data_IF_728308012983
#
_entry.id   IF_728308012983
#
_cell.length_a   1.000
_cell.length_b   1.000
_cell.length_c   1.000
_cell.angle_alpha   90.00
_cell.angle_beta   90.00
_cell.angle_gamma   90.00
#
_symmetry.space_group_name_H-M   'P 1'
#
loop_
_entity.id
_entity.type
_entity.pdbx_description
1 polymer ?
#
# COMPACT_ATOMS: atom_id res chain seq x y z
N UNK A 1 7.46 -15.41 -18.30
CA UNK A 1 7.72 -15.14 -16.95
C UNK A 1 7.18 -15.01 -15.76
N UNK A 2 6.67 -15.96 -15.30
CA UNK A 2 5.92 -15.90 -14.28
C UNK A 2 5.69 -14.88 -13.11
N UNK A 3 4.83 -14.37 -12.77
CA UNK A 3 4.84 -13.31 -11.63
C UNK A 3 5.79 -11.91 -12.31
N UNK A 4 5.56 -11.63 -13.41
CA UNK A 4 6.25 -10.16 -13.89
C UNK A 4 4.71 -9.37 -14.79
N UNK A 5 5.05 -8.02 -14.90
CA UNK A 5 4.34 -7.39 -15.88
C UNK A 5 4.94 -7.81 -17.05
N UNK A 6 3.40 -7.54 -17.99
CA UNK A 6 3.72 -7.65 -19.59
C UNK A 6 4.77 -7.16 -20.47
N UNK A 7 5.52 -7.58 -21.32
CA UNK A 7 6.63 -7.15 -21.76
C UNK A 7 6.42 -5.93 -22.73
N UNK A 8 4.67 -5.79 -23.19
CA UNK A 8 3.90 -5.00 -23.53
C UNK A 8 3.39 -4.07 -22.96
N UNK A 9 3.00 -2.91 -22.93
CA UNK A 9 1.64 -2.24 -22.21
C UNK A 9 1.45 -2.64 -20.73
N UNK A 10 2.53 -2.71 -20.29
CA UNK A 10 2.99 -2.79 -18.51
C UNK A 10 2.27 -1.83 -17.88
N UNK A 11 1.49 -0.37 -18.55
CA UNK A 11 0.99 0.62 -17.97
C UNK A 11 -0.40 0.59 -17.82
N UNK A 12 -0.88 -0.27 -19.07
CA UNK A 12 -2.08 -0.48 -19.06
C UNK A 12 -3.20 -1.31 -17.37
N UNK A 13 -1.62 -2.02 -17.24
CA UNK A 13 -2.40 -3.00 -15.88
C UNK A 13 -2.41 -2.34 -14.59
N UNK A 14 -1.86 -0.48 -14.61
CA UNK A 14 -2.29 0.41 -13.30
C UNK A 14 -3.75 1.00 -13.58
N UNK A 15 -3.38 1.19 -15.12
CA UNK A 15 -4.92 1.96 -15.54
C UNK A 15 -6.15 1.47 -14.93
N UNK A 16 -5.91 0.00 -15.64
CA UNK A 16 -7.13 -1.04 -15.20
C UNK A 16 -7.27 -0.82 -13.57
N UNK A 17 -6.59 -1.35 -12.91
CA UNK A 17 -6.88 -1.05 -11.22
C UNK A 17 -7.14 -0.08 -11.13
N UNK A 18 -6.65 1.49 -11.48
CA UNK A 18 -7.32 2.21 -11.41
C UNK A 18 -8.94 2.36 -11.06
N UNK A 19 -8.99 1.95 -12.51
CA UNK A 19 -10.50 1.57 -13.32
C UNK A 19 -11.55 0.98 -12.40
N UNK A 20 -10.96 -0.24 -11.87
CA UNK A 20 -11.63 -1.27 -11.33
C UNK A 20 -12.30 -0.56 -9.60
N UNK A 21 -11.35 0.36 -9.12
CA UNK A 21 -12.09 0.86 -7.87
C UNK A 21 -13.42 2.12 -8.18
N UNK A 22 -14.40 1.68 -7.95
CA UNK A 22 -15.48 2.66 -7.84
C UNK A 22 -14.69 4.49 -7.37
N UNK A 23 -15.28 5.34 -8.34
CA UNK A 23 -15.58 6.62 -9.07
C UNK A 23 -15.14 7.20 -7.41
N UNK A 24 -15.87 6.85 -6.40
CA UNK A 24 -16.29 7.49 -5.08
C UNK A 24 -15.28 7.67 -4.52
N UNK A 25 -14.33 6.22 -4.64
CA UNK A 25 -13.25 6.36 -3.47
C UNK A 25 -11.85 6.36 -3.96
N UNK A 26 -12.15 6.99 -5.85
CA UNK A 26 -10.79 7.19 -6.10
C UNK A 26 -10.35 9.07 -5.53
N UNK A 27 -11.14 9.51 -5.01
CA UNK A 27 -10.77 10.95 -4.97
C UNK A 27 -9.61 10.98 -3.77
N UNK A 28 -9.56 9.80 -2.55
CA UNK A 28 -8.59 9.66 -1.95
C UNK A 28 -7.72 8.13 -1.92
N UNK A 29 -7.94 7.85 -2.82
CA UNK A 29 -7.20 6.60 -3.12
C UNK A 29 -5.64 6.80 -3.62
N UNK A 30 -4.79 5.74 -2.76
CA UNK A 30 -3.34 6.07 -2.68
C UNK A 30 -3.09 4.49 -3.34
N UNK A 31 -1.88 5.19 -4.01
CA UNK A 31 -0.97 3.35 -4.26
C UNK A 31 0.02 3.15 -2.93
N UNK A 32 -0.39 1.96 -3.12
CA UNK A 32 0.61 1.40 -1.86
C UNK A 32 1.51 -0.15 -2.53
N UNK A 33 2.79 -0.03 -1.86
CA UNK A 33 3.51 -0.85 -2.70
C UNK A 33 4.94 -0.98 -2.18
N UNK A 34 5.56 -2.37 -2.56
CA UNK A 34 6.96 -2.18 -1.69
C UNK A 34 8.16 -1.06 -2.73
N UNK A 35 9.19 -0.67 -2.48
CA UNK A 35 9.72 0.17 -2.90
C UNK A 35 10.31 -0.74 -4.34
N UNK A 36 10.85 -1.63 -4.53
CA UNK A 36 11.40 -3.04 -5.51
C UNK A 36 10.42 -3.09 -6.76
N UNK A 37 8.77 -2.95 -6.46
CA UNK A 37 8.09 -2.99 -7.12
C UNK A 37 7.82 -1.48 -7.84
N UNK A 38 8.11 -0.43 -6.80
CA UNK A 38 7.69 0.81 -7.18
C UNK A 38 9.39 1.39 -8.19
N UNK A 39 10.41 0.46 -8.41
CA UNK A 39 11.75 0.90 -9.05
C UNK A 39 11.25 0.02 -10.53
N UNK A 40 10.44 -1.11 -10.46
CA UNK A 40 9.95 -1.37 -11.66
C UNK A 40 9.59 -0.97 -12.56
N UNK A 41 8.49 -0.32 -11.92
CA UNK A 41 7.17 0.56 -12.61
C UNK A 41 7.50 1.71 -13.25
N UNK A 42 8.64 2.62 -12.61
CA UNK A 42 9.39 3.45 -13.12
C UNK A 42 10.15 3.45 -13.96
N UNK A 43 10.37 2.08 -14.28
CA UNK A 43 11.46 1.63 -15.37
C UNK A 43 10.40 1.63 -16.71
N UNK A 44 9.18 1.47 -16.63
CA UNK A 44 8.61 1.43 -18.10
C UNK A 44 8.37 2.37 -18.90
N UNK A 45 8.95 2.06 -19.94
CA UNK A 45 9.47 3.04 -21.19
C UNK A 45 8.52 3.09 -22.22
N UNK A 46 7.59 4.39 -22.98
CA UNK A 46 6.88 3.77 -24.30
C UNK A 46 7.52 3.42 -25.49
N UNK A 47 7.43 3.05 -26.55
CA UNK A 47 7.66 2.74 -28.01
C UNK A 47 8.78 3.26 -28.28
N UNK A 48 8.71 4.70 -27.85
CA UNK A 48 9.75 5.75 -27.97
C UNK A 48 10.95 5.82 -27.29
N UNK A 49 11.18 4.88 -25.96
CA UNK A 49 12.30 4.65 -25.05
C UNK A 49 12.16 6.04 -24.10
N UNK A 50 11.23 6.64 -24.00
CA UNK A 50 11.08 7.90 -22.83
C UNK A 50 10.16 7.03 -21.61
N UNK A 51 10.89 7.28 -20.53
CA UNK A 51 10.22 6.50 -19.25
C UNK A 51 8.77 6.92 -18.73
N UNK A 52 7.72 6.67 -19.14
CA UNK A 52 6.30 6.69 -18.53
C UNK A 52 6.22 7.49 -17.63
N UNK A 53 6.84 7.07 -16.61
CA UNK A 53 6.48 7.74 -15.15
C UNK A 53 7.66 8.86 -14.57
N UNK A 54 7.97 9.94 -14.88
CA UNK A 54 8.77 10.64 -14.61
C UNK A 54 8.57 11.54 -13.13
N UNK A 55 9.20 11.33 -12.18
CA UNK A 55 9.04 11.60 -11.05
C UNK A 55 9.13 13.46 -11.31
N UNK A 56 7.97 14.03 -10.84
CA UNK A 56 8.05 15.81 -10.64
C UNK A 56 9.23 15.91 -10.03
N UNK A 57 10.31 16.32 -10.73
CA UNK A 57 11.33 16.65 -10.45
C UNK A 57 11.41 18.50 -10.14
N UNK A 58 10.68 18.77 -10.52
CA UNK A 58 9.81 19.98 -9.87
C UNK A 58 9.05 20.23 -8.91
N UNK A 59 9.15 21.07 -7.33
CA UNK A 59 8.32 20.64 -6.66
C UNK A 59 6.96 22.08 -6.78
N UNK A 60 7.36 22.66 -7.52
CA UNK A 60 5.97 23.68 -8.27
C UNK A 60 5.49 22.82 -9.23
N UNK A 61 5.71 22.22 -9.46
CA UNK A 61 4.73 21.30 -10.38
C UNK A 61 3.53 21.00 -10.21
N UNK A 62 2.24 21.61 -10.02
CA UNK A 62 0.89 21.03 -9.66
C UNK A 62 0.94 19.71 -10.18
N UNK A 63 0.35 19.01 -9.04
CA UNK A 63 0.16 17.16 -9.13
C UNK A 63 -1.18 17.64 -10.36
N UNK A 64 -0.78 16.63 -11.59
CA UNK A 64 -1.69 16.61 -12.25
C UNK A 64 -2.97 15.94 -11.65
N UNK A 65 -4.27 15.92 -12.38
CA UNK A 65 -5.45 15.32 -11.75
C UNK A 65 -5.27 13.96 -11.65
N UNK A 66 -4.58 13.32 -12.64
CA UNK A 66 -4.22 11.94 -12.31
C UNK A 66 -3.32 10.96 -11.66
N UNK A 67 -2.31 11.93 -11.12
CA UNK A 67 -1.63 11.52 -9.70
C UNK A 67 -2.21 11.30 -8.72
N UNK A 68 -2.65 9.66 -8.30
CA UNK A 68 -2.45 9.66 -6.70
C UNK A 68 -1.35 9.57 -6.30
N UNK A 69 -1.05 9.74 -5.04
CA UNK A 69 0.08 9.33 -4.22
C UNK A 69 0.52 8.11 -3.66
N UNK A 70 1.65 7.78 -3.95
CA UNK A 70 2.27 6.85 -3.48
C UNK A 70 2.84 6.44 -2.27
N UNK A 71 3.03 5.37 -1.31
CA UNK A 71 3.57 5.10 0.13
C UNK A 71 3.91 3.87 -0.57
N UNK A 72 4.97 3.99 0.17
CA UNK A 72 6.37 2.86 0.33
C UNK A 72 6.23 2.22 1.80
N UNK A 73 5.65 1.05 1.19
CA UNK A 73 5.63 -0.24 2.27
C UNK A 73 6.10 -0.89 2.02
N UNK A 74 7.37 -1.44 3.06
CA UNK A 74 8.30 -2.40 2.68
C UNK A 74 7.99 -4.03 3.35
N UNK A 75 6.75 -4.04 3.51
CA UNK A 75 6.09 -5.08 4.01
C UNK A 75 5.62 -5.52 3.36
N UNK A 76 5.36 -5.25 2.29
CA UNK A 76 4.51 -5.77 1.24
C UNK A 76 5.18 -6.45 -0.04
N UNK A 77 5.21 -7.97 -0.49
CA UNK A 77 5.48 -8.70 -1.27
C UNK A 77 6.40 -8.25 -2.32
N UNK A 78 7.56 -8.57 -2.60
CA UNK A 78 8.14 -8.30 -4.06
C UNK A 78 7.26 -8.82 -5.27
N UNK A 79 7.41 -8.32 -6.34
CA UNK A 79 6.38 -9.21 -7.68
C UNK A 79 7.04 -10.83 -7.78
N UNK A 80 6.54 -11.59 -7.09
CA UNK A 80 6.50 -12.89 -7.84
C UNK A 80 5.64 -13.43 -7.73
N UNK A 81 5.30 -15.10 -8.77
CA UNK A 81 3.96 -15.67 -9.02
C UNK A 81 3.41 -15.49 -8.21
N UNK A 82 2.14 -15.52 -7.76
CA UNK A 82 1.15 -15.48 -7.13
C UNK A 82 0.92 -14.51 -5.62
N UNK A 83 1.84 -13.37 -5.64
CA UNK A 83 2.37 -12.23 -5.04
C UNK A 83 0.96 -11.35 -5.45
N UNK A 84 0.59 -10.50 -4.19
CA UNK A 84 -0.19 -9.36 -4.39
C UNK A 84 0.75 -8.16 -3.84
N UNK A 85 1.29 -7.42 -4.88
CA UNK A 85 2.36 -6.45 -4.91
C UNK A 85 2.02 -5.22 -4.64
N UNK A 86 0.86 -5.36 -5.17
CA UNK A 86 0.49 -3.47 -5.73
C UNK A 86 -0.94 -3.09 -4.29
N UNK A 87 -1.25 -2.56 -3.78
CA UNK A 87 -2.78 -1.95 -3.49
C UNK A 87 -3.22 -0.64 -3.93
N UNK A 88 -4.15 -0.45 -4.15
CA UNK A 88 -4.96 0.64 -4.50
C UNK A 88 -6.33 1.02 -4.03
N UNK A 89 -6.46 2.01 -3.63
CA UNK A 89 -7.44 2.42 -2.79
C UNK A 89 -7.69 3.25 -2.36
N UNK A 90 -8.79 3.82 -1.11
CA UNK A 90 -9.41 4.56 -0.04
C UNK A 90 -8.72 3.43 0.76
N UNK A 91 -7.55 3.31 2.00
CA UNK A 91 -7.27 3.15 3.11
C UNK A 91 -8.45 3.38 4.32
N UNK A 92 -8.74 4.83 4.52
CA UNK A 92 -9.44 5.20 5.42
C UNK A 92 -10.86 4.43 5.45
N UNK A 93 -11.39 3.99 4.14
CA UNK A 93 -12.72 3.45 3.97
C UNK A 93 -12.36 2.17 4.21
N UNK A 94 -11.57 1.48 3.48
CA UNK A 94 -11.54 0.09 3.52
C UNK A 94 -11.39 -0.81 4.88
N UNK A 95 -10.27 0.03 5.47
CA UNK A 95 -9.60 -0.59 6.79
C UNK A 95 -9.78 0.22 8.19
N UNK A 96 -10.78 -0.86 9.19
CA UNK A 96 -10.87 -0.30 10.58
C UNK A 96 -10.04 -0.61 11.33
N UNK A 97 -9.18 0.33 12.22
CA UNK A 97 -8.64 -0.28 13.23
C UNK A 97 -9.32 0.23 14.69
N UNK A 98 -9.46 -0.57 15.14
CA UNK A 98 -10.46 -0.63 16.58
C UNK A 98 -9.22 -0.58 18.18
N UNK A 99 -9.21 0.53 18.33
CA UNK A 99 -8.86 0.56 19.87
C UNK A 99 -9.49 0.23 20.78
N UNK A 100 -9.81 -1.14 21.29
CA UNK A 100 -10.67 -1.76 22.57
C UNK A 100 -10.58 -1.47 23.98
N UNK A 101 -9.06 -1.20 24.10
CA UNK A 101 -8.64 -1.00 24.92
C UNK A 101 -8.06 0.47 25.32
N UNK A 102 -7.94 1.52 25.88
CA UNK A 102 -6.56 2.28 26.42
C UNK A 102 -5.73 1.92 26.64
N UNK A 103 -4.74 2.28 27.11
CA UNK A 103 -3.39 1.50 27.98
C UNK A 103 -3.62 1.23 28.71
N UNK A 104 -3.36 0.31 29.51
CA UNK A 104 -3.53 0.02 31.20
C UNK A 104 -1.91 0.22 31.57
N UNK A 105 -1.73 0.31 32.57
CA UNK A 105 -0.37 -0.13 33.31
C UNK A 105 -0.97 -0.28 34.79
N UNK A 106 -0.19 -1.71 35.00
CA UNK A 106 0.12 -2.51 36.63
C UNK A 106 1.33 -2.44 36.66
N UNK A 107 1.18 -1.86 38.23
CA UNK A 107 2.45 -1.67 39.01
C UNK A 107 2.72 -2.82 39.83
N UNK A 108 3.63 -3.45 39.68
CA UNK A 108 3.88 -4.95 40.42
C UNK A 108 5.54 -4.25 41.10
N UNK A 109 5.28 -3.95 42.85
CA UNK A 109 6.16 -3.35 42.91
C UNK A 109 7.00 -4.60 43.89
N UNK A 110 6.67 -6.08 44.29
CA UNK A 110 6.65 -6.88 44.66
C UNK A 110 6.91 -8.15 44.15
N UNK A 111 6.64 -8.65 42.89
CA UNK A 111 7.35 -9.57 42.03
C UNK A 111 8.45 -9.60 41.63
N UNK A 112 9.25 -8.92 41.51
CA UNK A 112 10.67 -8.74 41.07
C UNK A 112 11.46 -7.65 42.06
N UNK A 113 11.90 -8.01 43.34
CA UNK A 113 12.73 -7.21 44.55
C UNK A 113 14.26 -7.74 44.04
N UNK A 114 15.29 -5.85 43.72
CA UNK A 114 15.06 -4.78 43.82
C UNK A 114 14.03 -3.82 43.20
N UNK A 115 13.63 -4.75 41.86
CA UNK A 115 13.00 -3.50 40.72
C UNK A 115 11.23 -3.50 40.78
N UNK A 116 10.93 -2.39 40.49
CA UNK A 116 9.57 -2.28 40.01
C UNK A 116 9.30 -2.08 38.45
N UNK A 117 8.38 -3.24 38.57
CA UNK A 117 7.50 -3.81 37.25
C UNK A 117 6.57 -3.19 37.11
N UNK A 118 6.51 -1.94 35.48
CA UNK A 118 5.34 -1.93 35.35
C UNK A 118 5.31 -2.20 34.10
N UNK A 119 3.84 -3.22 34.38
CA UNK A 119 3.27 -4.04 33.13
C UNK A 119 1.95 -3.59 32.51
N UNK A 120 2.61 -3.12 30.85
CA UNK A 120 1.73 -2.28 30.53
C UNK A 120 1.14 -3.27 29.21
N UNK A 121 -0.31 -3.17 28.93
CA UNK A 121 -1.30 -3.73 28.63
C UNK A 121 -1.77 -2.93 27.15
N UNK A 122 -2.06 -3.55 25.88
CA UNK A 122 -2.58 -2.29 25.23
C UNK A 122 -4.06 -3.60 24.27
N UNK A 123 -5.02 -3.14 23.74
CA UNK A 123 -5.26 -4.01 22.88
C UNK A 123 -6.42 -3.17 21.89
N UNK A 124 -5.62 -3.97 20.78
CA UNK A 124 -6.03 -3.32 19.40
C UNK A 124 -6.25 -4.46 18.23
N UNK A 125 -7.50 -4.16 17.40
CA UNK A 125 -7.92 -5.01 16.76
C UNK A 125 -8.14 -4.12 15.45
N UNK A 126 -8.42 -5.16 14.06
CA UNK A 126 -8.60 -4.26 12.61
C UNK A 126 -9.18 -5.64 11.92
N UNK A 127 -10.18 -4.49 11.18
CA UNK A 127 -10.35 -5.47 9.88
C UNK A 127 -10.91 -4.55 8.88
N UNK A 128 -10.85 -5.61 7.67
CA UNK A 128 -11.77 -4.83 5.81
C UNK A 128 -12.85 -4.86 6.57
N UNK A 129 -13.40 -2.82 6.46
CA UNK A 129 -14.92 -2.91 6.52
C UNK A 129 -15.41 -2.41 5.10
N UNK A 130 -14.87 -2.40 4.21
CA UNK A 130 -15.43 -1.80 2.78
C UNK A 130 -14.43 -2.75 2.02
N UNK A 131 -14.88 -3.79 1.18
CA UNK A 131 -13.79 -4.49 -0.08
C UNK A 131 -13.60 -3.94 -1.41
N UNK A 132 -14.89 -3.20 -1.47
CA UNK A 132 -14.83 -1.94 -2.78
C UNK A 132 -14.07 -0.66 -2.73
N UNK A 133 -13.72 -0.83 -1.78
CA UNK A 133 -12.47 0.39 -1.63
C UNK A 133 -11.07 0.40 -1.61
N UNK A 134 -10.82 -0.62 -2.13
CA UNK A 134 -9.44 -1.43 -2.16
C UNK A 134 -9.62 -2.33 -3.28
N UNK A 135 -8.87 -2.15 -4.23
CA UNK A 135 -8.10 -3.00 -5.04
C UNK A 135 -6.94 -3.10 -4.97
N UNK A 136 -6.43 -5.03 -5.22
CA UNK A 136 -5.28 -5.80 -5.11
C UNK A 136 -4.87 -5.91 -6.15
N UNK A 137 -3.46 -5.53 -6.89
CA UNK A 137 -3.06 -6.33 -8.26
C UNK A 137 -2.33 -7.90 -7.75
N UNK A 138 -2.87 -9.01 -8.72
CA UNK A 138 -2.55 -10.38 -8.47
C UNK A 138 -1.59 -10.14 -9.55
N UNK A 139 -0.20 -10.81 -9.35
CA UNK A 139 0.96 -11.68 -10.13
C UNK A 139 0.51 -12.79 -10.59
N UNK A 140 -0.04 -13.52 -11.83
CA UNK A 140 -0.36 -14.61 -11.72
C UNK A 140 0.65 -16.03 -12.26
N UNK A 141 0.20 -16.72 -11.86
CA UNK A 141 1.37 -17.73 -12.02
C UNK A 141 0.82 -18.28 -13.81
N UNK A 142 2.17 -18.12 -14.76
CA UNK A 142 1.64 -18.84 -16.45
C UNK A 142 1.96 -19.67 -16.77
#
# INVERSE_FOLDING_TARGET
MAGAFPASNASDVLIDLIIAVKAGYRQNAVFAMNPQTQSVIRKFKDTTGNYLWQPAGDANRARKPDEFPLYDVEDMPDITANSFSVAFGDFNLSYLVVDRAGVTVLLAPYTAKPYVLFYTTKRVGGGVQDFDAIMLLKFAIS
#
